data_IF_578203842170
#
_entry.id   IF_578203842170
#
_cell.length_a   1.000
_cell.length_b   1.000
_cell.length_c   1.000
_cell.angle_alpha   90.00
_cell.angle_beta   90.00
_cell.angle_gamma   90.00
#
_symmetry.space_group_name_H-M   'P 1'
#
loop_
_entity.id
_entity.type
_entity.pdbx_description
1 polymer ?
#
# COMPACT_ATOMS: atom_id res chain seq x y z
N UNK A 1 1.24 -13.61 -22.25
CA UNK A 1 0.90 -12.52 -22.35
C UNK A 1 1.36 -11.87 -20.86
N UNK A 2 1.70 -10.37 -20.95
CA UNK A 2 2.37 -9.63 -19.90
C UNK A 2 1.12 -9.12 -19.39
N UNK A 3 0.93 -9.78 -18.32
CA UNK A 3 -0.44 -8.58 -17.77
C UNK A 3 -0.05 -7.97 -16.96
N UNK A 4 0.11 -6.21 -17.24
CA UNK A 4 0.80 -5.72 -16.65
C UNK A 4 0.15 -5.65 -14.80
N UNK A 5 1.44 -5.66 -14.13
CA UNK A 5 1.31 -6.09 -12.36
C UNK A 5 0.06 -5.19 -11.71
N UNK A 6 -0.23 -4.01 -12.11
CA UNK A 6 -0.95 -3.38 -11.78
C UNK A 6 -2.60 -3.67 -12.50
N UNK A 7 -3.10 -4.05 -13.58
CA UNK A 7 -3.96 -4.71 -13.77
C UNK A 7 -4.32 -5.86 -13.14
N UNK A 8 -3.33 -7.03 -13.05
CA UNK A 8 -3.53 -8.26 -12.35
C UNK A 8 -4.19 -7.87 -10.64
N UNK A 9 -3.74 -6.48 -10.40
CA UNK A 9 -4.02 -6.34 -8.92
C UNK A 9 -5.39 -5.46 -8.85
N UNK A 10 -5.65 -4.71 -9.99
CA UNK A 10 -7.28 -4.50 -9.91
C UNK A 10 -8.59 -5.87 -10.28
N UNK A 11 -7.57 -6.62 -10.90
CA UNK A 11 -8.75 -7.78 -10.88
C UNK A 11 -8.81 -8.67 -10.13
N UNK A 12 -7.69 -8.71 -9.17
CA UNK A 12 -7.59 -9.55 -8.07
C UNK A 12 -8.16 -8.77 -6.91
N UNK A 13 -8.12 -7.58 -6.57
CA UNK A 13 -8.73 -6.98 -5.73
C UNK A 13 -9.84 -6.54 -5.65
N UNK A 14 -10.83 -6.60 -7.11
CA UNK A 14 -11.69 -6.91 -7.24
C UNK A 14 -12.71 -8.25 -7.03
N UNK A 15 -12.10 -9.44 -6.91
CA UNK A 15 -12.57 -10.79 -6.76
C UNK A 15 -12.30 -10.96 -4.94
N UNK A 16 -11.00 -10.46 -4.90
CA UNK A 16 -11.15 -10.43 -3.11
C UNK A 16 -10.36 -9.45 -1.95
N UNK A 17 -11.16 -8.43 -2.38
CA UNK A 17 -10.62 -7.29 -1.88
C UNK A 17 -9.93 -7.62 -0.28
N UNK A 18 -10.57 -8.30 0.65
CA UNK A 18 -10.01 -8.67 1.91
C UNK A 18 -9.09 -9.56 2.10
N UNK A 19 -9.05 -10.27 0.96
CA UNK A 19 -7.66 -11.03 1.50
C UNK A 19 -6.37 -10.62 1.58
N UNK A 20 -5.23 -10.79 2.04
CA UNK A 20 -4.43 -10.11 2.56
C UNK A 20 -3.30 -10.37 1.10
N UNK A 21 -3.11 -9.32 0.64
CA UNK A 21 -1.97 -9.42 -0.25
C UNK A 21 -0.36 -9.48 0.18
N UNK A 22 -0.41 -9.10 1.27
CA UNK A 22 0.89 -8.94 2.05
C UNK A 22 0.76 -9.46 4.17
N UNK A 23 1.41 -10.05 4.58
CA UNK A 23 1.26 -10.62 5.96
C UNK A 23 2.66 -10.05 6.58
N UNK A 24 2.91 -9.12 7.57
CA UNK A 24 3.70 -9.07 8.30
C UNK A 24 3.54 -9.35 9.38
N UNK A 25 4.77 -9.54 10.29
CA UNK A 25 4.36 -10.53 11.49
C UNK A 25 3.38 -9.53 12.74
N UNK A 26 3.29 -8.66 12.32
CA UNK A 26 1.62 -7.59 13.39
C UNK A 26 1.01 -7.33 12.34
N UNK A 27 1.02 -6.79 11.20
CA UNK A 27 0.08 -6.52 10.38
C UNK A 27 -0.30 -7.39 8.72
N UNK A 28 -1.61 -7.59 8.56
CA UNK A 28 -1.77 -7.75 7.47
C UNK A 28 -2.77 -6.41 5.97
N UNK A 29 -1.99 -6.30 5.16
CA UNK A 29 -2.01 -5.52 4.20
C UNK A 29 -3.19 -6.21 3.20
N UNK A 30 -4.10 -5.68 2.78
CA UNK A 30 -5.15 -6.49 1.74
C UNK A 30 -4.80 -5.47 0.44
N UNK A 31 -5.69 -6.70 -0.55
CA UNK A 31 -5.86 -6.30 -1.40
C UNK A 31 -6.31 -4.91 -1.67
N UNK A 32 -7.79 -4.94 -1.54
CA UNK A 32 -8.08 -3.36 -1.18
C UNK A 32 -7.16 -2.31 -0.85
N UNK A 33 -6.23 -2.51 0.16
CA UNK A 33 -5.43 -1.12 0.93
C UNK A 33 -4.32 -0.84 -0.39
N UNK A 34 -3.58 -2.14 -0.94
CA UNK A 34 -2.85 -2.11 -2.14
C UNK A 34 -3.36 -0.89 -3.06
N UNK A 35 -4.83 -1.66 -3.45
CA UNK A 35 -5.64 -0.78 -4.85
C UNK A 35 -5.18 0.65 -4.17
N UNK A 36 -5.86 1.06 -3.02
CA UNK A 36 -5.98 2.39 -2.63
C UNK A 36 -4.85 2.74 -2.72
N UNK A 37 -3.77 2.73 -2.13
CA UNK A 37 -2.31 3.17 -2.50
C UNK A 37 -2.09 3.09 -3.26
N UNK A 38 -1.85 2.38 -4.46
CA UNK A 38 -1.34 2.38 -5.83
C UNK A 38 -1.87 3.70 -6.46
N UNK A 39 -3.40 3.92 -6.47
CA UNK A 39 -3.94 4.73 -6.86
C UNK A 39 -3.91 6.20 -6.35
N UNK A 40 -3.66 5.91 -5.01
CA UNK A 40 -3.10 7.76 -4.42
C UNK A 40 -1.64 8.03 -5.01
N UNK A 41 -0.86 7.02 -5.13
CA UNK A 41 0.36 7.31 -5.83
C UNK A 41 0.33 7.97 -6.83
N UNK A 42 -0.53 7.60 -7.37
CA UNK A 42 -0.44 7.70 -8.90
C UNK A 42 -1.24 8.84 -9.24
N UNK A 43 -1.57 10.15 -8.67
CA UNK A 43 -1.89 11.39 -8.49
C UNK A 43 -1.53 12.54 -7.60
N UNK A 44 -0.43 11.70 -6.61
CA UNK A 44 -0.05 12.44 -5.54
C UNK A 44 1.06 12.38 -5.45
N UNK A 45 1.91 12.94 -5.21
CA UNK A 45 3.48 12.62 -5.16
C UNK A 45 3.57 12.44 -3.85
N UNK A 46 3.91 10.84 -3.30
CA UNK A 46 3.63 10.72 -1.92
C UNK A 46 4.86 11.02 -1.37
N UNK A 47 3.96 12.17 0.07
CA UNK A 47 4.50 12.55 1.25
C UNK A 47 5.04 10.91 2.25
N UNK A 48 6.10 10.43 2.13
CA UNK A 48 6.45 9.34 2.91
C UNK A 48 5.90 9.78 3.90
N UNK A 49 5.22 9.14 5.08
CA UNK A 49 5.27 9.28 5.91
C UNK A 49 6.60 8.75 7.11
N UNK A 50 7.07 10.69 7.57
CA UNK A 50 8.35 11.19 8.17
C UNK A 50 8.05 9.47 9.20
N UNK A 51 8.51 8.77 9.72
CA UNK A 51 9.07 8.05 11.09
C UNK A 51 8.87 9.26 11.96
N UNK A 52 8.47 9.69 12.88
CA UNK A 52 8.24 10.35 13.92
C UNK A 52 9.82 10.51 14.53
N UNK A 53 10.93 10.62 14.13
CA UNK A 53 12.33 10.49 14.98
C UNK A 53 11.94 11.35 16.45
N UNK A 54 11.23 11.07 17.27
CA UNK A 54 11.59 11.26 18.49
C UNK A 54 12.78 11.26 19.25
N UNK A 55 13.52 12.26 18.25
CA UNK A 55 14.79 12.81 18.97
C UNK A 55 15.15 14.06 19.97
N UNK A 56 15.37 13.40 20.66
CA UNK A 56 15.26 14.52 21.91
C UNK A 56 15.48 16.26 21.64
N UNK A 57 14.98 17.45 21.65
CA UNK A 57 14.88 18.66 21.28
C UNK A 57 16.44 19.30 22.09
N UNK A 58 16.91 20.33 21.13
CA UNK A 58 18.51 20.76 22.00
C UNK A 58 17.52 21.62 22.63
N UNK A 59 18.82 21.63 23.95
CA UNK A 59 18.51 23.05 24.44
C UNK A 59 19.30 24.59 23.71
#
# INVERSE_FOLDING_TARGET
METNVLDWLEVTAAACPDKPAFLDEDSAVTFADVRREARNHRHGGGEVPRRAKSGPSPS
#
